data_IF_671225946744
#
_entry.id   IF_671225946744
#
_cell.length_a   1.000
_cell.length_b   1.000
_cell.length_c   1.000
_cell.angle_alpha   90.00
_cell.angle_beta   90.00
_cell.angle_gamma   90.00
#
_symmetry.space_group_name_H-M   'P 1'
#
loop_
_entity.id
_entity.type
_entity.pdbx_description
1 polymer ?
#
# COMPACT_ATOMS: atom_id res chain seq x y z
N UNK A 1 4.85 -6.40 26.85
CA UNK A 1 5.90 -5.67 26.53
C UNK A 1 7.23 -5.11 27.44
N UNK A 2 8.02 -5.39 26.35
CA UNK A 2 9.55 -5.09 26.85
C UNK A 2 9.84 -4.01 26.34
N UNK A 3 10.00 -2.69 26.70
CA UNK A 3 10.39 -1.53 26.16
C UNK A 3 12.08 -1.41 26.01
N UNK A 4 12.59 -0.90 25.18
CA UNK A 4 13.61 -1.17 24.69
C UNK A 4 14.35 0.44 24.03
N UNK A 5 15.40 1.34 24.57
CA UNK A 5 16.01 2.03 24.05
C UNK A 5 16.37 2.33 22.46
N UNK A 6 16.01 3.13 21.51
CA UNK A 6 16.01 2.84 20.11
C UNK A 6 17.67 2.30 19.76
N UNK A 7 18.34 3.02 20.50
CA UNK A 7 19.57 2.26 20.31
C UNK A 7 20.02 1.06 20.91
N UNK A 8 19.48 0.81 21.80
CA UNK A 8 19.33 -0.98 22.48
C UNK A 8 19.17 -1.87 21.24
N UNK A 9 17.76 -1.81 20.80
CA UNK A 9 16.72 -2.28 20.13
C UNK A 9 17.29 -2.25 18.84
N UNK A 10 18.68 -1.36 18.11
CA UNK A 10 19.18 -1.84 17.35
C UNK A 10 20.31 -2.76 17.23
N UNK A 11 21.05 -3.08 18.17
CA UNK A 11 22.28 -3.71 18.62
C UNK A 11 21.16 -4.95 19.00
N UNK A 12 19.96 -5.23 19.27
CA UNK A 12 19.38 -6.40 19.50
C UNK A 12 18.49 -6.76 18.78
N UNK A 13 17.75 -8.70 18.53
CA UNK A 13 17.12 -8.87 17.71
C UNK A 13 15.80 -7.76 17.36
N UNK A 14 15.49 -6.74 18.14
CA UNK A 14 14.29 -5.76 17.56
C UNK A 14 15.30 -5.16 16.69
N UNK A 15 16.32 -4.96 16.08
CA UNK A 15 16.41 -4.23 14.54
C UNK A 15 15.85 -4.81 13.59
N UNK A 16 15.92 -6.00 13.37
CA UNK A 16 15.12 -7.46 12.74
C UNK A 16 13.53 -6.75 12.30
N UNK A 17 12.73 -6.05 13.14
CA UNK A 17 11.40 -5.45 12.94
C UNK A 17 11.33 -4.17 12.80
N UNK A 18 12.37 -3.15 13.01
CA UNK A 18 12.32 -1.67 11.95
C UNK A 18 12.77 -1.63 10.59
N UNK A 19 11.62 -1.00 9.82
CA UNK A 19 12.12 -0.91 8.53
C UNK A 19 13.50 -0.04 8.39
N UNK A 20 14.47 -0.45 7.34
CA UNK A 20 15.69 -0.10 7.40
C UNK A 20 15.55 1.79 7.03
N UNK A 21 16.47 2.58 7.69
CA UNK A 21 15.98 4.12 7.18
C UNK A 21 14.89 4.45 8.39
N UNK A 22 14.37 3.82 9.21
CA UNK A 22 13.14 4.47 10.13
C UNK A 22 13.47 5.57 10.55
N UNK A 23 13.03 6.73 10.55
CA UNK A 23 13.35 8.27 11.24
C UNK A 23 12.00 9.00 12.09
N UNK A 24 11.15 7.67 12.08
CA UNK A 24 10.00 7.67 12.84
C UNK A 24 10.40 8.26 14.40
N UNK A 25 9.16 9.25 15.03
CA UNK A 25 9.38 9.78 16.13
C UNK A 25 9.22 8.32 17.00
N UNK A 26 9.91 8.73 18.32
CA UNK A 26 9.56 7.63 19.80
C UNK A 26 8.68 8.09 20.54
N UNK A 27 8.08 7.11 21.48
CA UNK A 27 8.51 5.65 21.62
C UNK A 27 7.18 4.96 20.23
N UNK A 28 7.88 3.75 19.88
CA UNK A 28 7.05 3.17 18.59
C UNK A 28 6.94 1.93 18.82
N UNK A 29 5.78 1.69 18.43
CA UNK A 29 5.67 0.19 18.42
C UNK A 29 5.94 -0.75 17.17
N UNK A 30 5.79 -1.98 17.24
CA UNK A 30 5.88 -2.57 15.60
C UNK A 30 4.98 -4.14 15.65
N UNK A 31 3.80 -3.88 14.94
CA UNK A 31 3.46 -4.89 14.56
C UNK A 31 4.25 -5.60 13.82
N UNK A 32 3.97 -7.03 14.03
CA UNK A 32 4.98 -7.94 13.26
C UNK A 32 3.92 -9.03 12.94
N UNK A 33 3.84 -9.59 11.42
CA UNK A 33 3.12 -10.64 10.80
C UNK A 33 3.65 -12.51 11.61
N UNK A 34 2.71 -13.33 11.72
CA UNK A 34 2.87 -14.04 12.64
C UNK A 34 4.36 -14.86 11.41
N UNK A 35 4.33 -14.70 10.72
CA UNK A 35 5.35 -15.43 9.28
C UNK A 35 6.56 -14.26 9.92
N UNK A 36 6.65 -13.34 10.36
CA UNK A 36 7.95 -12.06 10.59
C UNK A 36 8.13 -11.23 9.30
N UNK A 37 7.52 -11.57 8.01
CA UNK A 37 7.69 -11.16 6.73
C UNK A 37 7.41 -9.63 6.74
N UNK A 38 6.28 -9.50 7.59
CA UNK A 38 5.76 -7.99 7.56
C UNK A 38 5.92 -7.36 8.99
N UNK A 39 6.42 -5.60 8.54
CA UNK A 39 5.72 -5.09 10.10
C UNK A 39 5.57 -3.43 9.58
N UNK A 40 4.82 -3.17 10.62
CA UNK A 40 4.03 -2.11 10.58
C UNK A 40 4.35 -0.99 12.09
N UNK A 41 5.11 -0.47 11.59
CA UNK A 41 5.95 0.83 12.70
C UNK A 41 4.72 1.56 12.91
N UNK A 42 4.38 1.80 14.42
CA UNK A 42 3.26 2.04 15.36
C UNK A 42 3.90 3.32 16.14
N UNK A 43 3.82 4.51 15.14
CA UNK A 43 4.38 5.52 16.42
C UNK A 43 3.41 5.94 17.66
N UNK A 44 3.92 6.14 18.89
CA UNK A 44 2.67 5.86 19.88
C UNK A 44 2.86 7.28 20.40
N UNK A 45 4.16 8.03 19.75
CA UNK A 45 4.28 9.76 20.45
C UNK A 45 3.16 10.14 19.62
N UNK A 46 2.23 11.05 20.39
CA UNK A 46 1.07 11.40 19.68
C UNK A 46 1.05 13.02 21.21
N UNK A 47 1.08 13.70 20.18
CA UNK A 47 1.22 15.25 21.32
C UNK A 47 -0.23 15.09 21.87
N UNK A 48 -0.36 15.64 23.06
CA UNK A 48 -1.50 15.69 24.43
C UNK A 48 -2.18 14.38 24.50
N UNK A 49 -1.75 12.80 24.15
CA UNK A 49 -2.33 11.96 24.41
C UNK A 49 -1.21 10.70 25.27
N UNK A 50 -2.09 10.06 25.97
CA UNK A 50 -1.53 8.79 26.62
C UNK A 50 -1.19 7.68 26.02
N UNK A 51 0.25 7.48 26.07
CA UNK A 51 0.67 6.19 24.94
C UNK A 51 -0.29 5.32 24.64
N UNK A 52 -0.92 4.48 25.96
CA UNK A 52 -1.73 3.60 26.23
C UNK A 52 -2.99 3.83 25.01
N UNK A 53 -3.80 5.11 24.91
CA UNK A 53 -4.97 5.55 24.16
C UNK A 53 -4.37 5.42 22.62
N UNK A 54 -3.26 6.12 22.81
CA UNK A 54 -2.55 5.86 20.97
C UNK A 54 -1.94 4.78 20.44
N UNK A 55 -1.95 3.62 21.17
CA UNK A 55 -1.60 2.62 21.09
C UNK A 55 -2.99 1.54 20.87
N UNK A 56 -3.95 1.84 21.48
CA UNK A 56 -5.47 1.12 21.20
C UNK A 56 -5.63 2.15 19.76
N UNK A 57 -5.44 3.10 19.96
CA UNK A 57 -5.73 3.83 18.64
C UNK A 57 -5.51 3.01 17.03
N UNK A 58 -4.34 2.81 17.45
CA UNK A 58 -3.22 2.26 16.08
C UNK A 58 -3.96 0.49 16.31
N UNK A 59 -4.14 0.18 17.29
CA UNK A 59 -4.77 -1.14 17.38
C UNK A 59 -6.05 -1.16 16.62
N UNK A 60 -7.42 -0.41 16.72
CA UNK A 60 -8.03 -0.33 16.27
C UNK A 60 -8.00 0.34 14.78
N UNK A 61 -6.89 1.15 14.16
CA UNK A 61 -6.77 1.51 12.67
C UNK A 61 -6.67 0.18 12.14
N UNK A 62 -5.81 -0.58 12.82
CA UNK A 62 -5.10 -2.06 12.46
C UNK A 62 -6.59 -2.89 12.03
N UNK A 63 -7.48 -2.99 13.00
CA UNK A 63 -8.47 -3.96 12.70
C UNK A 63 -9.69 -3.30 12.07
N UNK A 64 -9.97 -2.64 11.86
CA UNK A 64 -11.37 -1.69 11.13
C UNK A 64 -10.44 -0.59 10.40
N UNK A 65 -10.75 -0.90 9.21
CA UNK A 65 -9.55 -0.32 8.00
C UNK A 65 -11.06 0.06 6.95
N UNK A 66 -12.08 0.85 6.89
CA UNK A 66 -12.84 0.45 5.88
C UNK A 66 -12.40 0.65 4.68
N UNK A 67 -11.47 1.32 4.29
CA UNK A 67 -11.09 1.72 2.58
C UNK A 67 -10.56 0.26 2.49
N UNK A 68 -9.25 -0.42 3.34
CA UNK A 68 -8.84 -1.62 3.33
C UNK A 68 -9.50 -2.51 2.71
N UNK A 69 -11.24 -3.04 3.99
CA UNK A 69 -11.87 -3.98 3.54
C UNK A 69 -12.63 -3.92 2.26
N UNK A 70 -12.74 -2.21 1.59
CA UNK A 70 -13.28 -2.17 0.64
C UNK A 70 -12.43 -2.67 -0.64
N UNK A 71 -11.41 -2.23 -0.71
CA UNK A 71 -10.58 -2.50 -1.57
C UNK A 71 -10.03 -4.31 -1.88
N UNK A 72 -10.43 -4.74 -0.83
CA UNK A 72 -10.06 -6.41 -0.47
C UNK A 72 -11.13 -6.81 -1.36
N UNK A 73 -12.45 -6.45 -0.87
CA UNK A 73 -13.58 -6.89 -1.30
C UNK A 73 -13.46 -7.03 -3.24
N UNK A 74 -12.92 -5.50 -4.12
CA UNK A 74 -12.97 -5.21 -5.00
C UNK A 74 -11.80 -5.78 -5.73
N UNK A 75 -10.57 -6.51 -5.26
CA UNK A 75 -9.68 -6.97 -5.53
C UNK A 75 -9.45 -8.57 -6.09
N UNK A 76 -11.10 -9.19 -5.00
CA UNK A 76 -11.03 -10.39 -5.21
C UNK A 76 -11.63 -10.92 -7.02
N UNK A 77 -12.50 -10.18 -6.95
CA UNK A 77 -13.51 -9.76 -8.18
C UNK A 77 -13.08 -8.65 -9.38
N UNK A 78 -11.99 -7.96 -9.23
CA UNK A 78 -11.63 -7.43 -10.02
C UNK A 78 -10.12 -7.69 -11.10
N UNK A 79 -9.92 -7.32 -12.58
CA UNK A 79 -8.36 -7.61 -12.58
C UNK A 79 -7.13 -7.34 -11.96
N UNK A 80 -7.83 -5.73 -11.24
CA UNK A 80 -6.75 -5.54 -10.14
C UNK A 80 -7.14 -4.10 -9.74
N UNK A 81 -6.94 -3.50 -8.84
CA UNK A 81 -7.00 -2.11 -7.90
C UNK A 81 -5.61 -1.43 -8.54
N UNK A 82 -5.84 -0.04 -8.82
CA UNK A 82 -5.10 0.94 -8.77
C UNK A 82 -5.09 1.95 -7.94
N UNK A 83 -4.50 1.83 -7.05
CA UNK A 83 -4.80 2.75 -5.44
C UNK A 83 -4.11 3.85 -5.75
N UNK A 84 -4.61 5.24 -5.49
CA UNK A 84 -3.96 6.58 -5.90
C UNK A 84 -4.40 6.97 -4.25
N UNK A 85 -3.22 7.21 -3.53
CA UNK A 85 -3.13 7.71 -2.54
C UNK A 85 -2.72 9.52 -3.05
N UNK A 86 -3.51 10.17 -2.46
CA UNK A 86 -3.02 11.73 -3.03
C UNK A 86 -1.96 12.14 -2.13
N UNK A 87 -1.51 13.62 -2.77
CA UNK A 87 -0.39 14.36 -1.85
C UNK A 87 -1.08 15.38 -1.79
N UNK A 88 -0.62 15.99 -1.40
CA UNK A 88 -0.94 17.50 -1.24
C UNK A 88 -0.87 18.60 -2.04
N UNK A 89 -0.80 18.15 -3.31
CA UNK A 89 -0.78 18.68 -4.20
C UNK A 89 -1.69 18.89 -5.14
N UNK A 90 -3.21 19.29 -4.77
CA UNK A 90 -4.52 19.18 -5.51
C UNK A 90 -4.16 18.92 -6.90
N UNK A 91 -3.96 19.75 -7.70
CA UNK A 91 -3.60 19.69 -9.43
C UNK A 91 -2.91 18.44 -9.29
N UNK A 92 -2.06 18.10 -8.79
CA UNK A 92 -1.07 16.71 -9.34
C UNK A 92 -2.47 15.81 -8.62
N UNK A 93 -3.15 15.66 -7.79
CA UNK A 93 -3.71 14.66 -7.20
C UNK A 93 -5.12 14.48 -8.63
N UNK A 94 -5.27 15.76 -9.15
CA UNK A 94 -6.58 15.51 -10.37
C UNK A 94 -5.78 14.89 -11.53
N UNK A 95 -4.60 15.15 -12.35
CA UNK A 95 -4.00 14.82 -12.86
C UNK A 95 -3.46 13.23 -13.07
N UNK A 96 -3.58 12.77 -12.01
CA UNK A 96 -2.84 11.28 -11.56
C UNK A 96 -3.72 10.77 -11.58
N UNK A 97 -5.60 10.98 -10.93
CA UNK A 97 -6.26 10.40 -11.15
C UNK A 97 -7.11 10.23 -12.70
N UNK A 98 -7.17 11.24 -13.05
CA UNK A 98 -7.35 10.65 -14.97
C UNK A 98 -6.43 9.99 -15.32
N UNK A 99 -5.33 10.25 -15.11
CA UNK A 99 -4.21 9.52 -15.82
C UNK A 99 -4.49 8.06 -15.75
N UNK A 100 -5.02 7.61 -14.42
CA UNK A 100 -5.35 6.28 -13.76
C UNK A 100 -6.55 5.95 -14.10
N UNK A 101 -7.77 6.85 -14.23
CA UNK A 101 -8.66 6.24 -15.61
C UNK A 101 -8.28 5.90 -16.70
N UNK A 102 -7.97 6.80 -17.70
CA UNK A 102 -7.14 6.94 -18.59
C UNK A 102 -6.25 4.84 -18.65
N UNK A 103 -5.51 4.71 -17.88
CA UNK A 103 -5.01 3.47 -18.17
C UNK A 103 -5.87 2.48 -17.71
N UNK A 104 -7.19 2.36 -16.92
CA UNK A 104 -7.39 1.53 -16.93
C UNK A 104 -8.77 1.38 -17.70
N UNK A 105 -8.90 2.52 -18.71
CA UNK A 105 -9.80 2.30 -19.81
C UNK A 105 -9.36 1.07 -20.79
N UNK A 106 -8.10 1.68 -21.37
CA UNK A 106 -7.29 1.10 -21.85
C UNK A 106 -7.06 -0.57 -22.06
N UNK A 107 -6.38 -0.47 -20.37
CA UNK A 107 -6.76 -1.96 -19.92
C UNK A 107 -8.02 -2.86 -20.61
N UNK A 108 -9.12 -2.00 -19.98
CA UNK A 108 -10.74 -2.36 -20.26
C UNK A 108 -11.22 -3.19 -21.73
N UNK A 109 -10.43 -2.11 -22.32
CA UNK A 109 -10.80 -2.65 -23.45
C UNK A 109 -10.06 -3.53 -24.23
N UNK A 110 -8.61 -4.12 -23.68
CA UNK A 110 -8.01 -5.43 -23.95
C UNK A 110 -8.49 -6.71 -23.45
N UNK A 111 -9.41 -6.68 -22.23
CA UNK A 111 -10.19 -7.57 -21.73
C UNK A 111 -10.57 -8.71 -22.40
N UNK A 112 -11.19 -8.00 -23.57
CA UNK A 112 -11.92 -9.19 -25.01
C UNK A 112 -10.60 -9.96 -25.54
N UNK A 113 -9.74 -10.19 -25.60
CA UNK A 113 -8.70 -10.39 -25.96
C UNK A 113 -8.06 -11.21 -25.16
N UNK A 114 -7.93 -11.51 -23.96
CA UNK A 114 -7.14 -11.88 -22.88
C UNK A 114 -7.62 -13.48 -22.92
N UNK A 115 -6.35 -14.46 -22.74
CA UNK A 115 -6.67 -15.46 -22.45
C UNK A 115 -7.34 -16.20 -21.19
N UNK A 116 -7.22 -16.03 -20.43
CA UNK A 116 -7.86 -15.34 -19.32
C UNK A 116 -8.97 -14.91 -19.24
N UNK A 117 -9.81 -15.57 -18.41
CA UNK A 117 -11.31 -15.20 -18.32
C UNK A 117 -11.41 -13.92 -17.04
N UNK A 118 -11.68 -12.89 -17.17
CA UNK A 118 -11.45 -11.74 -15.87
C UNK A 118 -13.16 -11.29 -16.10
N UNK A 119 -14.06 -11.52 -14.86
CA UNK A 119 -14.95 -10.94 -14.84
C UNK A 119 -15.64 -9.83 -14.29
N UNK A 120 -14.01 -9.00 -13.87
CA UNK A 120 -14.73 -7.44 -13.60
C UNK A 120 -13.47 -6.57 -14.21
N UNK A 121 -13.31 -5.37 -14.83
CA UNK A 121 -12.47 -5.46 -15.03
C UNK A 121 -11.33 -4.11 -13.93
N UNK A 122 -10.08 -3.74 -14.16
CA UNK A 122 -9.65 -3.06 -13.01
C UNK A 122 -10.28 -1.66 -12.63
N UNK A 123 -10.21 -1.57 -11.64
CA UNK A 123 -10.62 -0.31 -11.04
C UNK A 123 -9.61 0.75 -10.30
N UNK A 124 -10.13 1.81 -10.15
CA UNK A 124 -9.29 3.04 -9.43
C UNK A 124 -9.73 3.19 -7.99
N UNK A 125 -9.14 3.35 -6.80
CA UNK A 125 -9.34 3.66 -5.88
C UNK A 125 -8.51 4.98 -5.16
N UNK A 126 -9.32 5.49 -4.58
CA UNK A 126 -8.51 6.86 -3.97
C UNK A 126 -8.80 7.05 -2.39
N UNK A 127 -7.58 7.20 -1.83
CA UNK A 127 -7.15 7.71 -0.45
C UNK A 127 -7.03 9.39 -0.38
N UNK A 128 -7.64 9.65 -0.21
CA UNK A 128 -7.31 11.08 -0.16
C UNK A 128 -6.55 11.84 0.75
N UNK A 129 -5.25 12.82 0.94
CA UNK A 129 -4.40 13.12 1.64
C UNK A 129 -5.21 13.25 3.55
N UNK A 130 -6.29 13.47 3.40
CA UNK A 130 -7.57 13.45 4.58
C UNK A 130 -7.47 12.63 5.32
N UNK A 131 -7.76 11.66 4.47
CA UNK A 131 -8.15 10.05 4.77
C UNK A 131 -6.56 9.76 5.30
N UNK A 132 -5.52 9.93 5.09
CA UNK A 132 -4.48 9.00 5.51
C UNK A 132 -3.82 8.94 6.92
N UNK A 133 -4.43 9.26 7.75
CA UNK A 133 -4.44 9.13 9.02
C UNK A 133 -4.79 8.38 9.55
N UNK A 134 -6.47 8.17 8.90
CA UNK A 134 -7.39 6.94 9.12
C UNK A 134 -7.34 5.68 8.73
N UNK A 135 -6.33 5.81 7.56
CA UNK A 135 -6.18 4.58 6.54
C UNK A 135 -4.24 4.04 7.07
N UNK A 136 -3.68 4.73 8.05
CA UNK A 136 -2.36 5.16 8.47
C UNK A 136 -1.35 3.76 8.30
N UNK A 137 -1.99 2.42 9.17
CA UNK A 137 -1.77 1.28 8.92
C UNK A 137 -1.82 0.11 8.15
N UNK A 138 -2.68 0.24 7.00
CA UNK A 138 -2.61 0.08 5.61
C UNK A 138 -2.24 0.53 4.72
N UNK A 139 -1.76 2.13 5.13
CA UNK A 139 -0.72 2.44 3.83
C UNK A 139 0.82 2.09 4.03
N UNK A 140 1.04 2.11 5.39
CA UNK A 140 2.43 1.85 6.15
C UNK A 140 2.88 -0.17 5.39
N UNK A 141 1.36 -0.63 5.30
CA UNK A 141 1.38 -1.78 5.12
C UNK A 141 2.05 -2.01 3.62
N UNK A 142 1.82 -0.83 3.11
CA UNK A 142 1.96 -1.46 1.22
C UNK A 142 3.39 -0.03 1.20
N UNK A 143 4.01 -0.04 2.05
CA UNK A 143 5.03 0.97 2.19
C UNK A 143 5.09 2.61 1.98
N UNK A 144 3.83 3.22 1.72
CA UNK A 144 3.48 4.62 2.04
C UNK A 144 3.37 5.19 3.22
N UNK A 145 4.83 5.85 4.18
CA UNK A 145 4.79 6.13 5.15
C UNK A 145 4.27 7.17 5.26
N UNK A 146 3.64 8.57 4.77
CA UNK A 146 3.44 9.87 5.31
C UNK A 146 2.63 10.55 3.77
N UNK A 147 2.21 11.34 4.09
CA UNK A 147 1.83 12.47 2.57
C UNK A 147 2.63 12.97 2.15
N UNK A 148 2.93 12.57 0.77
CA UNK A 148 4.16 13.31 0.04
C UNK A 148 3.40 14.49 -0.50
N UNK A 149 4.23 15.76 -1.17
CA UNK A 149 2.89 16.64 -1.99
C UNK A 149 2.68 16.13 -3.15
N UNK A 150 3.57 14.85 -3.94
CA UNK A 150 3.33 14.31 -5.08
C UNK A 150 2.15 13.04 -4.60
N UNK A 151 0.99 12.26 -5.82
CA UNK A 151 0.22 11.25 -5.65
C UNK A 151 1.74 10.14 -5.15
N UNK A 152 0.75 9.32 -4.82
CA UNK A 152 1.73 7.49 -4.31
C UNK A 152 0.62 6.73 -5.47
N UNK A 153 0.74 6.20 -6.00
CA UNK A 153 0.25 5.09 -6.47
C UNK A 153 1.06 3.92 -6.37
N UNK A 154 0.08 2.50 -6.20
CA UNK A 154 0.42 0.83 -5.70
C UNK A 154 -0.75 0.22 -6.45
N UNK A 155 -0.50 -0.83 -7.03
CA UNK A 155 -1.41 -1.92 -7.95
C UNK A 155 -1.56 -3.12 -6.89
N UNK A 156 -2.99 -3.57 -6.67
CA UNK A 156 -3.41 -4.43 -5.96
C UNK A 156 -3.57 -5.65 -6.51
N UNK A 157 -3.45 -6.82 -6.99
CA UNK A 157 -4.05 -7.74 -7.78
C UNK A 157 -4.20 -9.19 -6.60
N UNK A 158 -4.96 -9.90 -7.44
CA UNK A 158 -5.38 -11.53 -7.01
C UNK A 158 -6.32 -11.46 -5.48
N UNK A 159 -5.09 -11.82 -4.55
CA UNK A 159 -6.25 -11.99 -3.17
C UNK A 159 -5.36 -10.86 -2.44
N UNK A 160 -5.07 -9.43 -2.84
CA UNK A 160 -4.78 -8.33 -1.68
C UNK A 160 -3.04 -8.19 -2.50
N UNK A 161 -2.65 -8.92 -3.11
CA UNK A 161 -0.82 -8.50 -3.21
C UNK A 161 -0.83 -7.49 -4.03
N UNK A 162 -0.01 -6.68 -3.44
CA UNK A 162 0.88 -5.84 -4.21
C UNK A 162 1.36 -6.28 -5.32
N UNK A 163 1.21 -5.54 -6.34
CA UNK A 163 2.34 -5.65 -7.53
C UNK A 163 3.61 -4.98 -8.03
N UNK A 164 4.39 -5.28 -8.54
CA UNK A 164 5.75 -3.77 -9.13
C UNK A 164 5.86 -2.67 -7.41
N UNK A 165 6.51 -1.74 -7.45
CA UNK A 165 6.80 -0.47 -5.91
C UNK A 165 5.64 0.48 -6.63
N UNK A 166 5.73 1.08 -5.08
CA UNK A 166 5.43 2.17 -4.93
C UNK A 166 5.59 3.12 -6.16
N UNK A 167 4.60 3.80 -6.78
CA UNK A 167 5.25 4.85 -7.93
C UNK A 167 4.51 6.19 -7.48
N UNK A 168 5.72 6.89 -7.44
CA UNK A 168 5.65 8.46 -7.20
C UNK A 168 6.82 9.03 -7.66
N UNK A 169 6.59 10.49 -7.86
CA UNK A 169 7.72 11.58 -8.95
C UNK A 169 7.48 10.85 -9.88
N UNK A 170 9.00 11.18 -10.48
CA UNK A 170 9.26 10.37 -12.11
C UNK A 170 8.49 9.32 -12.13
N UNK A 171 8.86 8.30 -11.47
CA UNK A 171 8.37 6.92 -11.49
C UNK A 171 7.03 7.03 -11.86
N UNK A 172 6.16 7.42 -11.66
CA UNK A 172 4.77 7.55 -11.35
C UNK A 172 4.58 8.06 -12.98
N UNK A 173 4.06 7.19 -13.92
CA UNK A 173 3.57 7.42 -15.45
C UNK A 173 2.52 6.38 -15.44
N UNK A 174 1.52 7.51 -16.78
CA UNK A 174 0.66 6.24 -17.85
C UNK A 174 1.72 5.28 -17.58
N UNK A 175 3.13 4.95 -18.82
CA UNK A 175 3.48 3.50 -19.03
C UNK A 175 3.79 3.05 -18.24
N UNK A 176 4.08 3.31 -16.64
CA UNK A 176 4.59 2.30 -15.87
C UNK A 176 3.52 1.84 -15.04
N UNK A 177 2.36 2.51 -14.75
CA UNK A 177 0.67 1.72 -14.66
C UNK A 177 0.73 0.74 -15.19
N UNK A 178 0.56 1.04 -16.88
CA UNK A 178 0.48 0.37 -18.21
C UNK A 178 1.23 -1.06 -18.11
N UNK A 179 2.55 -1.01 -18.07
CA UNK A 179 3.40 -2.14 -17.65
C UNK A 179 2.74 -2.91 -16.67
N UNK A 180 3.19 -2.43 -15.51
CA UNK A 180 2.23 -3.53 -14.19
C UNK A 180 1.27 -3.98 -14.64
N UNK A 181 0.31 -3.22 -14.63
CA UNK A 181 -1.23 -3.84 -15.33
C UNK A 181 -1.56 -5.01 -16.31
N UNK A 182 -0.66 -4.65 -17.55
CA UNK A 182 -0.48 -5.55 -18.38
C UNK A 182 0.21 -6.86 -17.83
N UNK A 183 1.31 -6.57 -16.66
CA UNK A 183 2.04 -8.30 -16.50
C UNK A 183 0.66 -8.73 -15.66
N UNK A 184 -0.29 -8.41 -15.22
CA UNK A 184 -1.23 -9.26 -14.77
C UNK A 184 -2.13 -10.30 -15.50
N UNK A 185 -2.08 -9.90 -16.74
CA UNK A 185 -2.57 -10.45 -17.91
C UNK A 185 -2.17 -11.73 -18.55
N UNK A 186 -0.62 -11.31 -17.89
CA UNK A 186 -0.01 -12.68 -19.05
C UNK A 186 0.18 -13.88 -18.54
N UNK A 187 -0.30 -15.08 -19.22
CA UNK A 187 -0.36 -16.34 -18.72
C UNK A 187 0.86 -16.76 -18.50
N UNK A 188 1.92 -16.97 -18.53
CA UNK A 188 2.88 -17.14 -17.98
C UNK A 188 4.06 -16.27 -17.27
N UNK A 189 3.41 -16.70 -15.55
CA UNK A 189 3.91 -15.81 -14.77
C UNK A 189 5.58 -16.21 -14.79
N UNK A 190 6.18 -17.14 -15.66
CA UNK A 190 7.57 -18.01 -15.26
C UNK A 190 8.39 -17.42 -15.85
N UNK A 191 8.24 -16.45 -16.57
CA UNK A 191 9.10 -15.17 -17.51
C UNK A 191 9.60 -13.90 -16.31
N UNK A 192 8.27 -13.80 -15.49
CA UNK A 192 8.73 -12.66 -14.79
C UNK A 192 9.52 -12.31 -13.65
N UNK A 193 10.03 -11.86 -13.08
CA UNK A 193 11.25 -11.55 -11.84
C UNK A 193 10.26 -11.95 -10.59
N UNK A 194 10.19 -13.14 -10.30
CA UNK A 194 9.14 -13.58 -9.19
C UNK A 194 9.07 -12.15 -8.15
N UNK A 195 10.37 -11.50 -7.51
CA UNK A 195 9.51 -10.14 -6.92
C UNK A 195 8.90 -9.07 -7.29
N UNK A 196 8.68 -9.39 -8.16
CA UNK A 196 7.49 -7.99 -8.50
C UNK A 196 6.13 -8.66 -8.59
N UNK A 197 6.63 -10.07 -8.39
CA UNK A 197 5.05 -11.06 -8.15
C UNK A 197 4.89 -11.04 -6.38
N UNK A 198 6.13 -11.29 -5.58
CA UNK A 198 6.13 -11.40 -4.36
C UNK A 198 5.73 -10.23 -3.29
N UNK A 199 5.44 -8.90 -4.01
CA UNK A 199 5.15 -7.70 -2.69
C UNK A 199 4.28 -7.89 -1.73
N UNK A 200 4.23 -6.94 -0.94
CA UNK A 200 3.68 -6.80 -0.07
C UNK A 200 1.99 -7.52 -0.07
N UNK A 201 1.49 -8.78 1.07
CA UNK A 201 -0.17 -8.71 1.18
C UNK A 201 -0.50 -7.45 1.61
N UNK A 202 -1.78 -7.45 1.44
CA UNK A 202 -2.27 -6.43 2.25
C UNK A 202 -2.80 -7.15 3.64
N UNK A 203 -2.53 -6.84 4.49
CA UNK A 203 -2.81 -7.21 5.61
C UNK A 203 -4.43 -7.90 6.17
N UNK A 204 -5.02 -8.98 6.05
CA UNK A 204 -6.34 -9.33 6.20
C UNK A 204 -7.07 -9.08 7.51
#
# INVERSE_FOLDING_TARGET
>A
AKLLPLGQARQGGAKVFLPDGFTGETPVAVLVSPDQETTIPVPLAKADMPILQTAWDALESVLDSPRRNGILRKVFDCYGVVLVVEGSDVAQNRRIRSMADSVVSGITAKLPGLEKEIQQPPVVEVISAEAFEAERAFLWSLGIQKVLDLPQVVILYGRGRMIGPVLSGERLSESSVSAILNTIGLNCECGLDRKWMQGVMVPL
#
